data_IF_088240002444
#
_entry.id   IF_088240002444
#
_cell.length_a   1.000
_cell.length_b   1.000
_cell.length_c   1.000
_cell.angle_alpha   90.00
_cell.angle_beta   90.00
_cell.angle_gamma   90.00
#
_symmetry.space_group_name_H-M   'P 1'
#
loop_
_entity.id
_entity.type
_entity.pdbx_description
1 polymer ?
#
# COMPACT_ATOMS: atom_id res chain seq x y z
N UNK A 1 -14.57 -2.96 -23.68
CA UNK A 1 -14.57 -2.83 -22.02
C UNK A 1 -15.79 -4.11 -21.91
N UNK A 2 -15.15 -5.23 -20.96
CA UNK A 2 -15.66 -6.32 -20.91
C UNK A 2 -16.29 -6.60 -19.63
N UNK A 3 -16.14 -6.03 -18.42
CA UNK A 3 -16.20 -5.80 -17.16
C UNK A 3 -18.23 -5.75 -16.83
N UNK A 4 -18.67 -5.97 -16.63
CA UNK A 4 -20.61 -5.65 -17.07
C UNK A 4 -20.90 -5.91 -15.79
N UNK A 5 -20.59 -5.19 -14.60
CA UNK A 5 -20.75 -5.43 -13.14
C UNK A 5 -19.83 -4.52 -12.22
N UNK A 6 -19.86 -4.49 -10.91
CA UNK A 6 -19.18 -4.03 -10.23
C UNK A 6 -19.30 -2.72 -10.00
N UNK A 7 -18.40 -1.51 -10.19
CA UNK A 7 -18.41 0.25 -10.41
C UNK A 7 -19.61 0.50 -10.61
N UNK A 8 -19.80 -0.24 -12.05
CA UNK A 8 -20.99 0.41 -13.10
C UNK A 8 -22.15 1.22 -12.09
N UNK A 9 -22.82 0.85 -11.66
CA UNK A 9 -23.83 0.99 -10.59
C UNK A 9 -23.68 2.46 -10.52
N UNK A 10 -22.44 2.62 -9.41
CA UNK A 10 -21.98 3.50 -8.53
C UNK A 10 -21.70 4.65 -10.04
N UNK A 11 -20.86 4.37 -10.94
CA UNK A 11 -20.35 5.48 -12.12
C UNK A 11 -22.03 6.39 -12.33
N UNK A 12 -23.22 5.40 -12.93
CA UNK A 12 -24.46 5.93 -12.90
C UNK A 12 -25.34 7.13 -12.24
N UNK A 13 -24.86 6.58 -10.63
CA UNK A 13 -25.43 7.10 -9.65
C UNK A 13 -24.55 8.40 -9.10
N UNK A 14 -23.76 8.77 -9.72
CA UNK A 14 -22.29 9.72 -9.59
C UNK A 14 -22.44 10.84 -10.98
N UNK A 15 -22.97 10.29 -11.88
CA UNK A 15 -22.90 11.00 -13.70
C UNK A 15 -21.41 10.96 -13.71
N UNK A 16 -20.43 10.34 -13.06
CA UNK A 16 -19.04 9.91 -13.46
C UNK A 16 -18.49 9.61 -14.74
N UNK A 17 -18.24 10.59 -15.99
CA UNK A 17 -17.22 10.30 -17.13
C UNK A 17 -16.63 9.24 -17.02
N UNK A 18 -17.22 8.00 -18.38
CA UNK A 18 -16.44 6.95 -18.29
C UNK A 18 -15.76 7.15 -19.67
N UNK A 19 -14.23 6.42 -19.47
CA UNK A 19 -13.39 5.78 -20.62
C UNK A 19 -13.14 4.18 -20.47
N UNK A 20 -12.31 4.42 -22.01
CA UNK A 20 -11.31 3.32 -21.89
C UNK A 20 -10.08 3.33 -22.65
N UNK A 21 -9.30 3.69 -22.28
CA UNK A 21 -8.00 3.86 -22.96
C UNK A 21 -6.37 3.25 -22.27
N UNK A 22 -5.72 3.17 -23.40
CA UNK A 22 -4.54 2.31 -23.01
C UNK A 22 -4.08 3.66 -22.92
N UNK A 23 -2.66 3.59 -21.89
CA UNK A 23 -2.23 4.00 -21.31
C UNK A 23 -0.63 4.49 -21.80
N UNK A 24 -0.64 3.55 -22.95
CA UNK A 24 0.65 3.10 -23.36
C UNK A 24 0.56 2.91 -25.09
N UNK A 25 -0.85 3.45 -25.70
CA UNK A 25 -0.80 3.52 -26.85
C UNK A 25 -0.48 5.50 -26.59
N UNK A 26 0.82 5.65 -27.12
CA UNK A 26 1.21 7.13 -26.78
C UNK A 26 1.72 7.49 -28.19
N UNK A 27 1.81 6.35 -29.57
CA UNK A 27 1.76 6.83 -31.08
C UNK A 27 0.37 7.55 -31.50
N UNK A 28 0.82 8.87 -32.07
CA UNK A 28 -0.58 9.44 -32.70
C UNK A 28 -1.38 8.65 -33.66
N UNK A 29 -2.60 8.57 -33.66
CA UNK A 29 -2.99 7.48 -34.71
C UNK A 29 -3.63 8.93 -36.07
N UNK A 30 -2.82 8.44 -36.89
CA UNK A 30 -2.85 9.43 -38.25
C UNK A 30 -4.43 8.96 -38.89
N UNK A 31 -5.31 8.13 -38.52
CA UNK A 31 -6.34 8.28 -38.91
C UNK A 31 -7.72 9.28 -37.93
N UNK A 32 -7.29 8.93 -36.98
CA UNK A 32 -7.93 9.87 -35.58
C UNK A 32 -7.52 11.17 -35.23
N UNK A 33 -7.16 11.95 -36.33
CA UNK A 33 -6.99 14.02 -35.74
C UNK A 33 -5.45 14.06 -34.97
N UNK A 34 -4.37 12.36 -35.85
CA UNK A 34 -3.20 12.67 -34.19
C UNK A 34 -3.23 12.30 -33.36
N UNK A 35 -4.37 11.90 -32.98
CA UNK A 35 -4.27 11.34 -31.37
C UNK A 35 -3.70 10.23 -30.62
N UNK A 36 -3.09 10.18 -29.59
CA UNK A 36 -2.63 8.99 -29.43
C UNK A 36 -3.87 8.84 -28.52
N UNK A 37 -4.16 7.24 -28.02
CA UNK A 37 -5.04 7.31 -26.70
C UNK A 37 -4.66 7.50 -24.96
N UNK A 38 -2.95 7.42 -25.18
CA UNK A 38 -2.50 8.72 -23.56
C UNK A 38 -2.84 9.76 -23.91
N UNK A 39 -2.39 10.70 -25.19
CA UNK A 39 -2.63 11.98 -25.61
C UNK A 39 -4.24 12.23 -24.61
N UNK A 40 -5.34 11.33 -25.58
CA UNK A 40 -6.48 11.78 -25.08
C UNK A 40 -6.83 11.62 -23.48
N UNK A 41 -6.17 10.50 -22.87
CA UNK A 41 -6.26 10.32 -21.53
C UNK A 41 -5.92 11.52 -20.65
N UNK A 42 -4.61 12.08 -21.13
CA UNK A 42 -3.90 13.65 -20.68
C UNK A 42 -4.79 14.76 -20.87
N UNK A 43 -5.69 14.80 -22.07
CA UNK A 43 -6.82 16.13 -22.12
C UNK A 43 -7.28 15.86 -21.13
N UNK A 44 -8.35 14.55 -21.40
CA UNK A 44 -9.45 13.96 -19.97
C UNK A 44 -8.86 14.74 -18.66
N UNK A 45 -7.63 14.43 -18.46
CA UNK A 45 -6.93 14.41 -16.31
C UNK A 45 -6.95 16.17 -16.77
N UNK A 46 -6.66 16.77 -17.83
CA UNK A 46 -6.97 18.04 -17.52
C UNK A 46 -7.60 19.10 -17.34
N UNK A 47 -9.31 18.43 -17.50
CA UNK A 47 -10.15 18.71 -17.21
C UNK A 47 -11.15 18.70 -15.76
N UNK A 48 -10.14 17.72 -15.11
CA UNK A 48 -10.46 17.39 -13.76
C UNK A 48 -9.55 18.71 -12.81
N UNK A 49 -9.82 18.82 -11.25
CA UNK A 49 -9.06 19.76 -10.66
C UNK A 49 -8.24 18.90 -9.52
N UNK A 50 -6.69 19.24 -9.09
CA UNK A 50 -6.48 18.30 -8.84
C UNK A 50 -6.88 17.81 -7.29
N UNK A 51 -6.38 16.45 -6.72
CA UNK A 51 -6.91 16.16 -5.55
C UNK A 51 -8.71 15.30 -6.09
N UNK A 52 -9.21 15.32 -7.38
CA UNK A 52 -10.13 14.41 -8.11
C UNK A 52 -9.64 13.00 -7.78
N UNK A 53 -10.53 11.89 -7.48
CA UNK A 53 -10.43 10.59 -7.37
C UNK A 53 -10.78 9.90 -8.93
N UNK A 54 -9.96 9.09 -9.80
CA UNK A 54 -10.07 7.91 -10.24
C UNK A 54 -10.20 7.06 -9.73
N UNK A 55 -11.10 6.37 -10.76
CA UNK A 55 -12.13 4.94 -10.14
C UNK A 55 -12.04 4.00 -11.13
N UNK A 56 -11.75 2.90 -10.87
CA UNK A 56 -11.85 1.56 -12.03
C UNK A 56 -10.54 1.23 -11.45
N UNK A 57 -9.80 0.72 -12.92
CA UNK A 57 -8.24 0.21 -12.86
C UNK A 57 -7.62 0.37 -14.40
N UNK A 58 -7.07 0.58 -15.00
CA UNK A 58 -5.96 0.73 -16.04
C UNK A 58 -5.60 -1.07 -16.79
N UNK A 59 -5.21 -0.15 -18.14
CA UNK A 59 -4.65 -2.03 -18.41
C UNK A 59 -3.18 -1.95 -18.47
N UNK A 60 -2.32 -0.70 -18.14
CA UNK A 60 -1.49 -0.66 -17.73
C UNK A 60 -1.09 0.11 -16.40
N UNK A 61 -0.71 -0.54 -15.21
CA UNK A 61 -0.91 -0.18 -13.82
C UNK A 61 0.40 1.37 -14.13
N UNK A 62 1.57 0.81 -13.86
CA UNK A 62 2.42 1.51 -14.31
C UNK A 62 2.49 2.84 -14.53
N UNK A 63 1.80 2.97 -15.88
CA UNK A 63 1.77 4.11 -17.60
C UNK A 63 0.41 5.00 -16.66
N UNK A 64 -0.41 3.75 -16.43
CA UNK A 64 -1.81 4.36 -15.20
C UNK A 64 -1.60 5.20 -14.77
N UNK A 65 -1.55 4.63 -13.52
CA UNK A 65 -1.00 5.38 -12.38
C UNK A 65 0.30 6.70 -12.50
N UNK A 66 0.71 6.59 -13.15
CA UNK A 66 2.48 7.54 -13.63
C UNK A 66 1.38 8.67 -14.36
N UNK A 67 0.10 8.50 -15.46
CA UNK A 67 -0.65 9.62 -15.72
C UNK A 67 -1.39 10.02 -14.82
N UNK A 68 -1.71 9.59 -13.61
CA UNK A 68 -2.86 10.52 -12.85
C UNK A 68 -2.31 10.79 -11.69
N UNK A 69 -0.79 10.27 -11.26
CA UNK A 69 0.08 11.26 -10.24
C UNK A 69 0.36 12.71 -11.04
N UNK A 70 0.68 12.89 -12.09
CA UNK A 70 1.41 13.34 -12.67
C UNK A 70 0.54 14.82 -12.93
N UNK A 71 -1.06 14.23 -12.50
CA UNK A 71 -2.42 15.35 -13.09
C UNK A 71 -2.60 15.25 -11.60
N UNK A 72 -2.24 14.63 -10.22
CA UNK A 72 -2.71 15.33 -8.76
C UNK A 72 -3.96 14.64 -8.62
N UNK A 73 -4.38 13.66 -9.52
CA UNK A 73 -5.42 12.46 -9.32
C UNK A 73 -4.84 11.23 -8.91
N UNK A 74 -5.70 10.88 -7.80
CA UNK A 74 -5.62 9.67 -6.89
C UNK A 74 -6.45 8.63 -7.35
N UNK A 75 -5.95 7.13 -7.54
CA UNK A 75 -6.47 6.02 -8.28
C UNK A 75 -7.05 5.23 -6.57
N UNK A 76 -8.49 4.64 -6.97
CA UNK A 76 -8.86 3.76 -6.10
C UNK A 76 -9.28 2.79 -7.40
N UNK A 77 -8.57 1.47 -7.13
CA UNK A 77 -8.62 0.01 -7.88
C UNK A 77 -10.09 -0.24 -7.26
N UNK A 78 -11.30 -0.03 -8.43
CA UNK A 78 -12.54 -0.17 -7.71
C UNK A 78 -13.35 -0.98 -9.34
N UNK A 79 -12.89 -1.11 -10.55
CA UNK A 79 -13.54 -2.09 -11.11
C UNK A 79 -14.08 -3.19 -11.28
N UNK A 80 -13.56 -4.01 -9.80
CA UNK A 80 -14.66 -5.11 -10.00
C UNK A 80 -14.81 -5.00 -8.53
N UNK A 81 -15.26 -3.69 -7.54
CA UNK A 81 -15.57 -3.44 -6.54
C UNK A 81 -17.53 -3.58 -6.69
N UNK A 82 -17.79 -4.60 -5.91
CA UNK A 82 -19.40 -4.31 -5.83
C UNK A 82 -20.25 -3.33 -4.90
N UNK A 83 -21.44 -3.19 -5.57
CA UNK A 83 -22.78 -1.81 -4.46
C UNK A 83 -21.89 -1.38 -3.77
N UNK A 84 -20.81 -0.34 -4.28
CA UNK A 84 -20.50 1.27 -3.81
C UNK A 84 -20.91 1.51 -3.63
N UNK A 85 -22.31 1.87 -4.37
CA UNK A 85 -23.65 2.80 -4.11
C UNK A 85 -23.65 2.63 -2.62
N UNK A 86 -24.26 1.22 -2.48
CA UNK A 86 -25.17 0.72 -1.02
C UNK A 86 -23.62 0.81 -0.43
N UNK A 87 -22.71 0.47 -0.29
CA UNK A 87 -21.64 0.73 0.67
C UNK A 87 -20.97 2.23 1.36
N UNK A 88 -21.14 3.53 0.41
CA UNK A 88 -21.22 4.48 0.71
C UNK A 88 -22.81 5.15 1.59
N UNK A 89 -23.30 4.56 1.22
CA UNK A 89 -25.06 5.10 1.57
C UNK A 89 -25.43 4.77 2.97
N UNK A 90 -24.80 3.50 3.63
CA UNK A 90 -25.23 2.94 4.75
C UNK A 90 -24.05 3.39 6.03
N UNK A 91 -24.44 4.39 6.79
CA UNK A 91 -23.73 5.04 8.00
C UNK A 91 -23.51 3.83 8.59
N UNK A 92 -22.24 3.24 9.58
CA UNK A 92 -22.76 2.14 10.51
C UNK A 92 -23.12 2.80 11.79
N UNK A 93 -23.91 2.05 12.59
CA UNK A 93 -24.80 2.48 13.76
C UNK A 93 -24.25 3.16 14.85
N UNK A 94 -22.95 2.45 15.13
CA UNK A 94 -21.58 3.01 15.72
C UNK A 94 -20.33 3.44 15.18
N UNK A 95 -19.76 4.26 15.42
CA UNK A 95 -18.59 4.95 15.22
C UNK A 95 -17.80 3.91 15.31
N UNK A 96 -16.86 3.77 14.51
CA UNK A 96 -15.43 2.62 14.05
C UNK A 96 -14.56 3.36 15.35
N UNK A 97 -14.95 2.68 16.65
CA UNK A 97 -13.97 2.44 17.41
C UNK A 97 -12.78 1.45 17.31
N UNK A 98 -11.89 1.10 16.69
CA UNK A 98 -10.96 0.97 17.68
C UNK A 98 -10.75 2.35 18.71
N UNK A 99 -11.36 1.99 19.97
CA UNK A 99 -10.67 2.58 21.07
C UNK A 99 -9.19 2.57 21.32
N UNK A 100 -8.62 3.34 21.29
CA UNK A 100 -7.10 3.48 21.41
C UNK A 100 -6.16 2.02 20.94
N UNK A 101 -4.96 2.22 20.31
CA UNK A 101 -3.92 0.87 19.54
C UNK A 101 -3.92 0.01 20.95
N UNK A 102 -4.24 -1.10 20.50
CA UNK A 102 -3.86 -2.55 21.93
C UNK A 102 -2.50 -2.03 22.45
N UNK A 103 -2.17 -1.63 23.34
CA UNK A 103 -0.84 -1.38 24.02
C UNK A 103 -0.17 -3.10 23.71
N UNK A 104 0.36 -2.64 22.49
CA UNK A 104 1.54 -3.53 22.60
C UNK A 104 3.19 -2.95 22.84
N UNK A 105 2.63 -4.59 24.04
CA UNK A 105 3.96 -4.59 25.18
C UNK A 105 5.11 -4.62 23.79
N UNK A 106 5.83 -3.82 23.52
CA UNK A 106 7.10 -3.64 22.75
C UNK A 106 8.11 -4.70 23.84
N UNK A 107 8.51 -5.74 22.95
CA UNK A 107 9.51 -6.34 23.55
C UNK A 107 10.87 -5.83 23.51
N UNK A 108 11.60 -6.24 25.09
CA UNK A 108 13.03 -5.92 24.75
C UNK A 108 14.32 -6.54 23.53
N UNK A 109 14.30 -6.31 22.99
CA UNK A 109 15.31 -7.36 22.24
C UNK A 109 16.55 -7.71 22.88
N UNK A 110 16.93 -8.70 23.16
CA UNK A 110 18.64 -9.11 23.64
C UNK A 110 19.64 -9.10 22.23
N UNK A 111 20.66 -8.75 22.25
CA UNK A 111 21.41 -8.31 20.92
C UNK A 111 21.65 -9.24 20.26
N UNK A 112 21.31 -10.72 20.14
CA UNK A 112 21.33 -11.70 19.11
C UNK A 112 19.80 -11.87 18.43
N UNK A 113 18.90 -11.43 18.88
CA UNK A 113 17.15 -11.62 18.46
C UNK A 113 17.26 -10.48 17.45
N UNK A 114 16.47 -11.25 16.44
CA UNK A 114 15.62 -10.57 15.18
C UNK A 114 14.56 -10.38 15.29
N UNK A 115 14.02 -9.05 15.48
CA UNK A 115 12.53 -8.92 15.70
C UNK A 115 12.01 -8.65 13.51
N UNK A 116 11.27 -9.26 13.45
CA UNK A 116 10.43 -9.65 12.37
C UNK A 116 8.92 -9.49 12.25
N UNK A 117 8.45 -8.47 10.95
CA UNK A 117 7.16 -8.16 11.18
C UNK A 117 7.01 -9.01 9.58
N UNK A 118 5.33 -9.36 9.37
CA UNK A 118 5.43 -9.75 8.33
C UNK A 118 3.69 -8.90 7.59
N UNK A 119 3.94 -8.24 6.77
CA UNK A 119 2.41 -7.42 6.29
C UNK A 119 2.31 -7.79 4.54
N UNK A 120 0.99 -8.14 4.70
CA UNK A 120 0.46 -8.49 3.25
C UNK A 120 0.47 -6.82 2.45
N UNK A 121 0.23 -7.20 1.22
CA UNK A 121 0.30 -5.96 0.25
C UNK A 121 -0.66 -5.85 -0.24
N UNK A 122 -1.18 -4.77 -1.19
CA UNK A 122 -2.53 -4.85 -1.96
C UNK A 122 -3.46 -3.74 -1.47
N UNK A 123 -3.03 -3.65 -0.14
CA UNK A 123 -4.15 -2.67 0.98
C UNK A 123 -4.98 -1.29 -0.02
N UNK A 124 -4.53 -0.97 -0.99
CA UNK A 124 -4.73 -0.12 -1.54
C UNK A 124 -6.22 0.36 -2.26
N UNK A 125 -5.75 -1.10 -2.59
CA UNK A 125 -7.11 -1.81 -4.15
C UNK A 125 -7.95 -2.04 -3.05
N UNK A 126 -9.41 -1.17 -2.78
CA UNK A 126 -10.77 -1.45 -2.46
C UNK A 126 -11.53 -2.85 -2.85
N UNK A 127 -11.21 -3.06 -4.04
CA UNK A 127 -12.02 -4.82 -4.66
C UNK A 127 -11.11 -5.69 -4.15
N UNK A 128 -9.77 -5.75 -4.15
CA UNK A 128 -9.04 -6.89 -3.19
C UNK A 128 -9.17 -6.53 -1.39
N UNK A 129 -9.86 -5.59 -0.60
CA UNK A 129 -10.36 -5.27 0.42
C UNK A 129 -11.61 -6.03 0.37
N UNK A 130 -12.55 -6.00 -0.56
CA UNK A 130 -13.60 -6.77 -0.65
C UNK A 130 -13.54 -8.14 -0.57
N UNK A 131 -12.66 -8.11 -1.73
CA UNK A 131 -12.92 -10.16 -2.04
C UNK A 131 -12.08 -10.46 -1.22
N UNK A 132 -10.28 -10.65 -1.77
CA UNK A 132 -9.56 -11.57 -1.37
C UNK A 132 -8.98 -11.18 -0.10
N UNK A 133 -8.97 -9.91 0.57
CA UNK A 133 -8.56 -10.00 1.67
C UNK A 133 -9.45 -10.53 2.27
N UNK A 134 -11.16 -10.40 2.58
CA UNK A 134 -11.98 -11.51 3.36
C UNK A 134 -11.74 -12.77 3.64
N UNK A 135 -10.50 -13.34 2.40
CA UNK A 135 -10.48 -14.36 2.12
C UNK A 135 -9.46 -15.13 3.43
N UNK A 136 -8.42 -14.30 2.82
CA UNK A 136 -6.71 -14.02 3.90
C UNK A 136 -7.45 -13.97 5.64
N UNK A 137 -8.08 -13.27 5.49
CA UNK A 137 -9.06 -12.47 6.61
C UNK A 137 -9.53 -13.73 7.73
N UNK A 138 -10.37 -14.90 6.80
CA UNK A 138 -10.97 -16.15 7.27
C UNK A 138 -9.40 -17.23 7.57
N UNK A 139 -8.36 -17.21 7.37
CA UNK A 139 -7.74 -18.03 7.06
C UNK A 139 -7.46 -18.59 8.96
N UNK A 140 -7.61 -19.64 9.25
CA UNK A 140 -7.68 -21.01 10.31
C UNK A 140 -6.41 -20.08 11.29
N UNK A 141 -5.05 -19.89 10.33
CA UNK A 141 -4.18 -19.37 11.30
C UNK A 141 -3.81 -18.31 11.72
N UNK A 142 -4.56 -17.20 11.08
CA UNK A 142 -5.04 -15.29 11.63
C UNK A 142 -4.96 -15.33 12.84
N UNK A 143 -4.66 -14.64 13.56
CA UNK A 143 -4.64 -14.38 15.46
C UNK A 143 -3.94 -15.37 16.10
N UNK A 144 -3.03 -16.23 15.35
CA UNK A 144 -2.19 -17.07 16.29
C UNK A 144 -0.65 -16.54 16.53
N UNK A 145 -0.86 -15.56 15.59
CA UNK A 145 0.97 -14.77 15.49
C UNK A 145 0.55 -13.51 15.14
N UNK A 146 1.32 -12.02 15.38
CA UNK A 146 1.40 -11.00 14.85
C UNK A 146 1.32 -10.40 13.47
N UNK A 147 0.49 -10.15 12.58
CA UNK A 147 0.55 -10.00 11.39
C UNK A 147 0.01 -8.92 10.95
N UNK A 148 0.73 -8.19 9.53
CA UNK A 148 0.19 -6.65 9.00
C UNK A 148 -0.59 -6.72 8.16
N UNK A 149 -1.22 -5.61 7.89
CA UNK A 149 -2.79 -5.96 6.57
C UNK A 149 -2.32 -4.52 6.05
N UNK A 150 -1.63 -4.06 5.10
CA UNK A 150 -2.25 -2.84 4.31
C UNK A 150 -4.07 -2.92 4.11
N UNK A 151 -4.36 -1.44 4.66
CA UNK A 151 -5.69 -1.06 4.21
C UNK A 151 -5.69 0.14 3.76
N UNK A 152 -6.91 0.62 2.79
CA UNK A 152 -7.13 1.86 2.54
C UNK A 152 -8.00 2.71 3.64
N UNK A 153 -7.13 4.12 3.15
CA UNK A 153 -7.92 5.05 4.30
C UNK A 153 -8.97 5.49 4.25
N UNK A 154 -8.94 5.28 2.01
CA UNK A 154 -10.72 5.79 1.79
C UNK A 154 -11.56 4.70 2.00
N UNK A 155 -11.56 3.47 2.91
CA UNK A 155 -12.21 2.21 3.12
C UNK A 155 -13.44 3.29 4.10
N UNK A 156 -13.41 4.30 4.87
CA UNK A 156 -13.90 4.56 5.96
C UNK A 156 -14.95 5.48 5.13
N UNK A 157 -14.77 5.98 4.13
CA UNK A 157 -15.59 6.86 3.28
C UNK A 157 -16.25 6.21 2.40
N UNK A 158 -15.36 4.99 1.55
CA UNK A 158 -15.73 4.23 0.35
C UNK A 158 -17.05 3.25 0.94
N UNK A 159 -16.74 2.33 1.78
CA UNK A 159 -17.47 1.47 2.85
C UNK A 159 -17.33 1.20 4.14
N UNK A 160 -17.68 2.11 4.86
CA UNK A 160 -17.67 2.32 6.52
C UNK A 160 -18.03 1.22 6.88
N UNK A 161 -18.99 0.38 6.62
CA UNK A 161 -19.62 -0.90 7.16
C UNK A 161 -18.34 -1.79 7.15
N UNK A 162 -17.97 -1.90 5.77
CA UNK A 162 -16.66 -2.72 5.57
C UNK A 162 -15.40 -2.49 6.40
N UNK A 163 -15.26 -1.22 6.66
CA UNK A 163 -14.11 -1.18 7.83
C UNK A 163 -14.73 -1.55 8.61
N UNK A 164 -15.96 -0.92 9.82
CA UNK A 164 -15.61 -1.21 10.88
C UNK A 164 -16.11 -2.93 10.85
N UNK A 165 -16.26 -3.94 10.17
CA UNK A 165 -16.18 -5.28 10.20
C UNK A 165 -14.38 -5.77 10.38
N UNK A 166 -13.75 -5.33 9.88
CA UNK A 166 -12.52 -5.63 9.98
C UNK A 166 -12.06 -5.16 11.52
N UNK A 167 -12.58 -4.44 11.62
CA UNK A 167 -11.95 -3.48 13.02
C UNK A 167 -12.66 -4.36 14.03
N UNK A 168 -14.12 -4.87 14.12
CA UNK A 168 -14.31 -5.64 15.23
C UNK A 168 -14.01 -7.07 15.01
N UNK A 169 -13.76 -7.44 13.76
CA UNK A 169 -13.23 -9.05 14.30
C UNK A 169 -11.16 -8.81 13.77
N UNK A 170 -11.06 -8.04 14.21
CA UNK A 170 -9.48 -8.17 14.36
C UNK A 170 -9.14 -8.49 15.74
N UNK A 171 -8.29 -9.39 15.55
CA UNK A 171 -7.39 -10.22 16.72
C UNK A 171 -6.25 -9.11 17.74
N UNK A 172 -5.87 -9.59 18.80
CA UNK A 172 -4.82 -8.42 19.57
C UNK A 172 -3.85 -8.75 18.48
N UNK A 173 -3.57 -9.63 17.48
CA UNK A 173 -2.48 -9.85 16.77
C UNK A 173 -2.49 -9.09 15.32
N UNK A 174 -3.83 -8.36 14.75
CA UNK A 174 -3.81 -7.75 14.17
C UNK A 174 -3.50 -6.31 13.87
N UNK A 175 -2.45 -5.86 13.04
CA UNK A 175 -2.33 -4.35 12.54
C UNK A 175 -2.57 -3.97 11.10
N UNK A 176 -2.50 -2.55 11.40
CA UNK A 176 -3.29 -2.09 10.43
C UNK A 176 -2.39 -1.21 9.66
N UNK A 177 -1.74 -0.92 8.93
CA UNK A 177 -0.63 0.06 7.89
C UNK A 177 -1.64 0.83 6.92
N UNK A 178 -1.85 1.73 6.69
CA UNK A 178 -2.44 2.64 5.71
C UNK A 178 -1.63 2.09 4.68
N UNK A 179 -2.31 1.64 3.40
CA UNK A 179 -2.46 1.27 2.54
C UNK A 179 -1.50 2.43 1.11
N UNK A 180 -1.10 1.56 -0.15
CA UNK A 180 0.03 2.61 -0.84
C UNK A 180 -1.17 3.56 -1.66
N UNK A 181 -1.03 4.98 -1.97
CA UNK A 181 0.68 5.90 -0.74
C UNK A 181 -0.12 6.85 -0.28
N UNK A 182 -0.99 6.33 0.87
CA UNK A 182 -2.15 7.37 1.30
C UNK A 182 -3.72 7.26 0.89
N UNK A 183 -4.29 8.37 0.73
CA UNK A 183 -5.45 8.59 0.07
C UNK A 183 -6.07 7.67 -0.70
N UNK A 184 -5.01 7.63 -1.59
CA UNK A 184 -5.27 6.58 -2.51
C UNK A 184 -3.90 6.14 -3.30
N UNK A 185 -4.24 5.18 -4.43
CA UNK A 185 -2.60 4.93 -4.74
C UNK A 185 -2.67 6.01 -6.00
N UNK A 186 -1.12 5.97 -5.72
CA UNK A 186 -0.50 7.44 -6.39
C UNK A 186 1.53 7.19 -6.43
N UNK A 187 1.77 7.56 -7.20
CA UNK A 187 3.48 7.58 -7.14
C UNK A 187 3.91 9.07 -6.93
N UNK A 188 4.15 8.96 -5.50
CA UNK A 188 5.13 9.84 -4.68
C UNK A 188 5.93 11.18 -5.63
N UNK A 189 6.87 10.35 -6.47
CA UNK A 189 7.52 11.24 -6.72
C UNK A 189 7.30 12.05 -8.43
N UNK A 190 5.84 11.20 -9.02
CA UNK A 190 5.22 12.12 -9.89
C UNK A 190 4.36 12.52 -9.38
N UNK A 191 3.80 13.29 -8.24
CA UNK A 191 3.08 14.05 -7.73
C UNK A 191 3.82 15.34 -7.94
N UNK A 192 2.91 16.27 -8.37
CA UNK A 192 3.17 18.03 -8.09
C UNK A 192 3.33 18.03 -6.72
N UNK A 193 4.58 18.82 -6.67
CA UNK A 193 5.20 19.47 -5.41
C UNK A 193 4.20 20.49 -4.45
N UNK A 194 3.38 21.16 -5.57
CA UNK A 194 2.76 22.18 -5.24
C UNK A 194 1.10 21.61 -4.77
N UNK A 195 0.91 20.43 -5.00
CA UNK A 195 -0.59 19.58 -4.83
C UNK A 195 -0.52 19.09 -3.59
N UNK A 196 0.86 18.21 -3.43
CA UNK A 196 1.23 17.16 -2.75
C UNK A 196 0.73 18.15 -0.97
N UNK A 197 0.91 18.75 -0.33
CA UNK A 197 0.66 19.27 0.63
C UNK A 197 -1.12 18.97 0.91
N UNK A 198 -1.77 19.64 0.19
CA UNK A 198 -3.53 19.43 -0.01
C UNK A 198 -3.44 17.50 0.03
N UNK A 199 -2.83 17.01 -0.70
CA UNK A 199 -3.13 15.25 -0.63
C UNK A 199 -2.96 14.77 0.65
N UNK A 200 -1.50 15.33 0.97
CA UNK A 200 -0.97 14.58 2.54
C UNK A 200 -2.39 15.13 3.68
N UNK A 201 -2.91 16.34 3.67
CA UNK A 201 -4.05 16.63 4.47
C UNK A 201 -4.70 16.25 4.28
N UNK A 202 -5.30 15.54 3.49
CA UNK A 202 -6.72 14.41 3.02
C UNK A 202 -6.21 13.00 3.34
N UNK A 203 -5.21 12.56 3.47
CA UNK A 203 -4.54 11.82 3.42
C UNK A 203 -4.19 11.33 5.67
N UNK A 204 -3.65 12.44 5.71
CA UNK A 204 -3.93 12.53 6.91
C UNK A 204 -5.12 12.44 7.68
N UNK A 205 -6.02 12.93 7.25
CA UNK A 205 -7.81 13.47 8.05
C UNK A 205 -8.33 11.17 8.00
N UNK A 206 -8.09 10.72 7.01
CA UNK A 206 -8.40 9.51 6.43
C UNK A 206 -7.74 8.71 7.12
N UNK A 207 -7.02 8.51 8.01
CA UNK A 207 -5.76 8.06 8.46
C UNK A 207 -6.24 8.06 9.95
N UNK A 208 -6.20 9.54 10.37
CA UNK A 208 -6.74 9.47 11.41
C UNK A 208 -8.25 9.42 11.74
N UNK A 209 -8.89 8.93 11.22
CA UNK A 209 -10.64 8.61 10.90
C UNK A 209 -10.37 7.07 11.31
N UNK A 210 -9.33 6.32 10.69
CA UNK A 210 -9.14 4.89 10.83
C UNK A 210 -8.18 4.21 11.98
N UNK A 211 -7.50 5.22 12.48
CA UNK A 211 -6.19 5.13 13.61
C UNK A 211 -5.08 4.53 13.30
N UNK A 212 -4.67 4.87 11.46
CA UNK A 212 -3.87 4.32 11.26
C UNK A 212 -2.65 4.96 11.43
N UNK A 213 -1.23 4.86 11.96
CA UNK A 213 -0.04 5.13 12.65
C UNK A 213 0.71 4.65 11.61
N UNK A 214 0.79 4.29 11.04
CA UNK A 214 1.83 4.02 10.18
C UNK A 214 1.00 3.56 8.19
N UNK A 215 2.37 4.44 7.41
CA UNK A 215 1.90 4.82 6.22
C UNK A 215 2.92 3.78 5.00
N UNK A 216 2.57 2.43 4.27
CA UNK A 216 3.18 1.91 3.14
C UNK A 216 3.05 3.19 1.93
N UNK A 217 4.04 2.99 1.49
CA UNK A 217 4.35 3.98 0.29
C UNK A 217 5.05 3.72 -1.30
N UNK A 218 4.45 3.46 -2.25
CA UNK A 218 4.74 2.64 -3.40
C UNK A 218 4.92 3.50 -4.50
N UNK A 219 6.19 3.68 -4.94
CA UNK A 219 6.46 4.12 -6.01
C UNK A 219 7.23 3.77 -7.34
N UNK A 220 7.40 4.52 -8.08
CA UNK A 220 7.70 3.80 -9.28
C UNK A 220 9.26 4.64 -10.15
N UNK A 221 10.32 3.58 -10.81
CA UNK A 221 11.40 3.78 -11.17
C UNK A 221 11.29 4.01 -12.54
N UNK A 222 11.79 5.63 -12.77
CA UNK A 222 11.72 6.25 -14.19
C UNK A 222 11.00 5.71 -15.68
N UNK A 223 12.28 4.67 -15.64
CA UNK A 223 12.07 3.80 -16.87
C UNK A 223 10.70 2.94 -17.00
N UNK A 224 10.16 2.61 -16.23
CA UNK A 224 8.89 2.19 -15.81
C UNK A 224 7.40 2.90 -16.06
N UNK A 225 7.90 3.83 -15.59
CA UNK A 225 7.17 5.37 -15.71
C UNK A 225 6.96 5.72 -17.50
N UNK A 226 7.75 5.37 -17.84
CA UNK A 226 7.82 5.57 -20.04
C UNK A 226 6.93 4.87 -20.53
N UNK A 227 6.23 3.44 -19.68
CA UNK A 227 5.78 2.29 -20.49
C UNK A 227 5.73 1.71 -21.91
N UNK A 228 7.30 2.18 -22.23
CA UNK A 228 7.69 1.73 -23.48
C UNK A 228 7.90 -0.05 -23.39
N UNK A 229 7.58 -1.15 -24.36
CA UNK A 229 7.10 -2.18 -23.88
C UNK A 229 8.30 -3.11 -24.47
N UNK A 230 9.56 -2.51 -25.18
CA UNK A 230 10.40 -2.91 -25.88
C UNK A 230 11.64 -3.06 -24.20
N UNK A 231 11.37 -2.39 -23.25
CA UNK A 231 12.48 -2.43 -21.86
C UNK A 231 11.61 -2.87 -21.35
N UNK A 232 9.53 -3.08 -20.91
CA UNK A 232 9.39 -3.73 -19.90
C UNK A 232 9.81 -5.16 -19.59
N UNK A 233 10.25 -6.08 -20.69
CA UNK A 233 10.91 -7.26 -20.35
C UNK A 233 11.99 -7.19 -19.48
N UNK A 234 12.80 -6.56 -20.16
CA UNK A 234 14.17 -6.28 -19.52
C UNK A 234 14.49 -6.12 -18.16
N UNK A 235 13.11 -4.76 -17.79
CA UNK A 235 13.14 -4.74 -16.52
C UNK A 235 12.80 -5.81 -15.66
N UNK A 236 11.55 -6.64 -16.13
CA UNK A 236 10.76 -7.40 -15.46
C UNK A 236 11.78 -8.79 -14.83
N UNK A 237 12.85 -9.11 -15.77
CA UNK A 237 13.83 -9.83 -15.63
C UNK A 237 14.82 -9.19 -14.41
N UNK A 238 15.34 -8.31 -14.24
CA UNK A 238 15.97 -7.37 -13.27
C UNK A 238 15.29 -7.42 -11.57
N UNK A 239 13.66 -7.92 -11.52
CA UNK A 239 12.98 -7.75 -10.58
C UNK A 239 13.62 -8.51 -9.35
N UNK A 240 14.45 -8.54 -8.31
CA UNK A 240 14.14 -8.69 -7.27
C UNK A 240 14.21 -7.06 -6.53
N UNK A 241 12.42 -6.43 -6.30
CA UNK A 241 12.19 -5.49 -5.61
C UNK A 241 12.53 -4.16 -5.86
N UNK A 242 11.89 -2.84 -6.51
CA UNK A 242 12.38 -1.62 -6.32
C UNK A 242 10.91 -1.14 -6.30
N UNK A 243 10.68 -0.55 -5.82
CA UNK A 243 9.45 0.28 -6.00
C UNK A 243 9.12 1.72 -4.57
N UNK A 244 10.48 2.23 -4.02
CA UNK A 244 10.96 2.58 -3.07
C UNK A 244 10.72 3.90 -3.29
N UNK A 245 10.23 4.85 -2.08
CA UNK A 245 10.34 6.39 -1.90
C UNK A 245 11.79 6.35 -1.91
N UNK A 246 12.79 6.69 -2.74
CA UNK A 246 14.25 7.09 -2.28
C UNK A 246 14.61 8.49 -2.30
N UNK A 247 14.22 9.37 -2.71
CA UNK A 247 14.26 11.05 -2.16
C UNK A 247 13.66 11.08 -1.22
N UNK A 248 14.57 11.53 -0.45
CA UNK A 248 14.54 12.22 1.20
C UNK A 248 13.74 13.19 1.45
N UNK A 249 14.11 13.86 0.52
CA UNK A 249 13.07 15.57 0.58
C UNK A 249 11.59 14.87 0.29
N UNK A 250 11.17 14.14 -0.58
CA UNK A 250 9.70 13.40 -0.78
C UNK A 250 9.34 12.71 0.72
N UNK A 251 10.33 11.54 1.25
CA UNK A 251 9.91 11.09 2.54
C UNK A 251 9.81 12.19 3.75
N UNK A 252 10.85 13.47 3.25
CA UNK A 252 10.68 14.44 4.82
C UNK A 252 9.26 14.86 4.53
N UNK A 253 9.19 15.05 3.06
CA UNK A 253 7.34 16.52 2.92
C UNK A 253 6.36 15.48 3.61
N UNK A 254 6.32 14.27 2.69
CA UNK A 254 5.05 13.34 3.82
C UNK A 254 5.24 12.94 5.39
N UNK A 255 6.47 12.72 5.69
CA UNK A 255 6.63 12.71 7.47
C UNK A 255 5.69 14.06 8.28
N UNK A 256 6.43 15.20 7.31
CA UNK A 256 6.35 16.42 8.32
C UNK A 256 4.70 16.57 7.74
N UNK A 257 4.22 16.08 6.73
CA UNK A 257 2.79 16.57 6.69
C UNK A 257 1.51 15.64 7.03
N UNK A 258 2.36 13.98 7.42
CA UNK A 258 1.33 13.50 8.53
C UNK A 258 1.60 13.15 9.65
N UNK A 259 3.13 13.75 10.31
CA UNK A 259 3.08 13.74 11.43
C UNK A 259 2.20 14.24 12.23
N UNK A 260 1.25 15.72 11.75
CA UNK A 260 0.44 16.28 12.83
C UNK A 260 -0.98 15.05 13.18
N UNK A 261 -1.24 14.37 12.46
CA UNK A 261 -2.16 13.09 12.18
C UNK A 261 -1.73 11.64 12.94
N UNK A 262 -0.53 11.87 13.97
CA UNK A 262 -0.21 10.70 14.24
C UNK A 262 0.57 9.92 13.78
N UNK A 263 1.19 9.98 12.35
CA UNK A 263 2.19 9.03 11.98
C UNK A 263 3.38 8.78 12.92
N UNK A 264 3.74 7.45 12.75
CA UNK A 264 5.06 7.02 13.98
C UNK A 264 5.95 5.52 13.45
N UNK A 265 5.31 5.85 11.76
CA UNK A 265 6.00 4.62 10.97
C UNK A 265 5.79 5.13 9.18
N UNK A 266 7.12 4.76 8.57
CA UNK A 266 7.43 4.76 7.03
C UNK A 266 7.32 3.47 6.60
N UNK A 267 7.03 2.81 6.16
CA UNK A 267 7.53 1.65 4.55
C UNK A 267 7.55 2.19 3.86
N UNK A 268 8.42 1.93 3.12
CA UNK A 268 8.64 2.18 1.62
C UNK A 268 9.14 1.30 0.69
N UNK A 269 8.59 0.97 -0.39
CA UNK A 269 8.22 -0.10 -1.49
C UNK A 269 7.97 -1.31 -1.21
N UNK A 270 7.89 -2.35 -2.33
CA UNK A 270 7.55 -3.52 -2.57
C UNK A 270 8.63 -4.41 -1.92
N UNK A 271 9.78 -3.98 -1.28
CA UNK A 271 11.33 -4.83 -1.03
C UNK A 271 12.21 -4.57 -1.41
N UNK A 272 13.66 -4.98 -1.00
CA UNK A 272 15.01 -4.68 -1.30
C UNK A 272 15.49 -5.91 -0.34
N UNK A 273 16.85 -6.24 -1.04
CA UNK A 273 17.67 -7.02 -0.23
C UNK A 273 18.15 -6.87 1.49
N UNK A 274 18.58 -5.60 0.84
CA UNK A 274 19.25 -4.98 2.67
C UNK A 274 18.59 -4.03 3.08
N UNK A 275 17.78 -3.86 3.52
CA UNK A 275 16.79 -2.90 3.88
C UNK A 275 17.13 -1.97 4.75
N UNK A 276 17.32 -0.61 4.20
CA UNK A 276 17.95 0.50 5.11
C UNK A 276 17.03 1.41 6.33
N UNK A 277 17.42 1.51 7.37
CA UNK A 277 16.14 2.55 8.29
C UNK A 277 17.04 4.16 8.15
N UNK A 278 15.96 4.87 8.38
CA UNK A 278 16.58 6.20 8.41
C UNK A 278 15.16 6.96 9.57
N UNK A 279 16.15 7.63 9.95
CA UNK A 279 14.76 8.29 11.17
C UNK A 279 14.89 9.77 10.39
N UNK A 280 13.58 10.18 9.92
CA UNK A 280 13.40 11.96 9.79
C UNK A 280 12.40 11.84 10.88
N UNK A 281 12.63 13.59 11.57
CA UNK A 281 11.73 14.20 12.90
C UNK A 281 11.16 13.26 13.15
N UNK A 282 12.25 12.08 14.33
CA UNK A 282 11.48 10.79 15.40
C UNK A 282 10.55 9.72 14.60
N UNK A 283 10.61 10.20 13.29
CA UNK A 283 9.66 8.90 12.54
C UNK A 283 10.57 8.16 11.74
N UNK A 284 11.00 6.55 12.06
CA UNK A 284 11.30 5.65 11.18
C UNK A 284 10.55 5.77 9.90
N UNK A 285 12.07 5.74 8.75
CA UNK A 285 11.69 5.11 7.52
C UNK A 285 11.95 3.96 7.21
N UNK A 286 11.53 3.03 6.67
CA UNK A 286 12.06 1.87 6.49
C UNK A 286 11.65 1.30 6.00
N UNK A 287 12.86 0.55 4.75
CA UNK A 287 12.69 -0.08 3.36
C UNK A 287 12.16 -1.54 3.30
N UNK A 288 10.99 -1.65 2.94
CA UNK A 288 10.43 -3.23 3.34
C UNK A 288 11.70 -4.57 2.65
N UNK A 289 11.93 -5.49 3.53
CA UNK A 289 12.34 -7.00 2.64
C UNK A 289 11.62 -7.52 1.70
N UNK A 290 12.01 -7.89 0.09
CA UNK A 290 11.53 -8.43 -0.60
C UNK A 290 9.60 -8.66 -0.78
N UNK A 291 9.64 -8.70 -1.78
CA UNK A 291 8.13 -8.92 -2.24
C UNK A 291 7.74 -10.57 -1.76
N UNK A 292 7.74 -10.81 -1.22
CA UNK A 292 7.71 -12.18 -0.62
C UNK A 292 6.52 -13.30 -1.47
N UNK A 293 6.63 -14.05 -2.25
CA UNK A 293 5.37 -15.05 -2.90
C UNK A 293 5.58 -16.78 -2.33
N UNK A 294 6.17 -16.53 -1.74
CA UNK A 294 6.08 -18.51 -1.14
C UNK A 294 6.75 -18.52 -0.15
N UNK A 295 6.35 -20.07 1.18
CA UNK A 295 7.05 -20.29 2.09
C UNK A 295 8.88 -20.19 1.79
N UNK A 296 9.37 -20.92 0.52
CA UNK A 296 10.47 -21.01 1.06
C UNK A 296 11.30 -19.63 0.38
N UNK A 297 10.61 -18.47 -0.57
CA UNK A 297 11.42 -17.28 -1.23
C UNK A 297 11.56 -16.61 -0.32
N UNK A 298 10.44 -16.75 1.21
CA UNK A 298 10.67 -15.96 2.10
C UNK A 298 11.53 -16.28 3.35
N UNK A 299 11.70 -17.59 3.77
CA UNK A 299 13.12 -17.82 4.17
C UNK A 299 14.11 -17.59 3.74
N UNK A 300 14.04 -17.81 2.51
CA UNK A 300 15.59 -17.26 2.02
C UNK A 300 16.02 -16.17 2.08
N UNK A 301 15.02 -15.02 1.83
CA UNK A 301 14.76 -13.66 2.01
C UNK A 301 14.83 -13.18 3.39
N UNK A 302 14.51 -13.70 4.75
CA UNK A 302 14.90 -13.80 5.46
C UNK A 302 16.55 -14.40 5.96
N UNK A 303 16.60 -15.70 5.80
CA UNK A 303 17.93 -15.73 6.38
C UNK A 303 19.20 -15.24 5.84
N UNK A 304 19.14 -14.69 3.93
CA UNK A 304 19.80 -13.93 3.03
C UNK A 304 20.19 -12.21 4.26
N UNK A 305 19.56 -11.82 4.78
CA UNK A 305 19.25 -10.55 5.24
C UNK A 305 19.67 -10.56 7.34
N UNK A 306 19.13 -11.73 7.27
CA UNK A 306 19.89 -12.25 8.69
C UNK A 306 21.71 -12.66 8.93
N UNK A 307 21.95 -13.09 7.34
CA UNK A 307 23.53 -13.54 7.33
C UNK A 307 24.33 -12.54 6.88
N UNK A 308 24.02 -11.50 6.07
CA UNK A 308 24.38 -10.39 5.53
C UNK A 308 24.57 -9.25 6.45
N UNK A 309 23.82 -9.06 7.02
CA UNK A 309 24.03 -7.90 8.57
C UNK A 309 24.59 -8.29 9.14
N UNK A 310 25.80 -7.71 9.75
CA UNK A 310 26.51 -7.70 11.34
C UNK A 310 25.71 -6.72 12.44
N UNK A 311 24.43 -6.16 12.08
CA UNK A 311 23.87 -5.32 13.02
C UNK A 311 22.98 -5.37 14.21
N UNK A 312 22.96 -6.02 15.43
CA UNK A 312 22.28 -6.34 16.12
C UNK A 312 21.80 -5.44 17.40
N UNK A 313 20.55 -5.68 17.67
CA UNK A 313 19.70 -7.14 17.56
C UNK A 313 19.32 -5.98 16.04
N UNK A 314 18.65 -6.82 14.98
CA UNK A 314 18.27 -6.49 13.60
C UNK A 314 16.65 -6.58 13.70
N UNK A 315 16.44 -5.93 12.60
CA UNK A 315 14.61 -5.52 12.05
C UNK A 315 14.69 -5.96 11.17
N UNK A 316 13.44 -6.61 11.16
CA UNK A 316 12.94 -7.11 9.14
C UNK A 316 11.62 -6.71 9.71
N UNK A 317 10.88 -6.53 8.25
CA UNK A 317 9.79 -6.36 7.61
C UNK A 317 9.85 -7.30 6.54
N UNK A 318 8.50 -7.88 6.24
CA UNK A 318 8.53 -9.02 4.87
C UNK A 318 7.63 -8.54 4.58
N UNK A 319 7.60 -7.92 3.13
CA UNK A 319 6.12 -7.43 2.57
C UNK A 319 5.60 -8.73 1.79
N UNK A 320 4.49 -9.03 1.98
CA UNK A 320 3.72 -10.25 1.63
C UNK A 320 3.52 -9.79 0.06
N UNK A 321 3.05 -10.74 -1.15
CA UNK A 321 2.44 -11.09 -2.11
C UNK A 321 1.76 -11.67 -1.44
N UNK A 322 -0.10 -10.61 -1.13
CA UNK A 322 -1.26 -11.35 -1.08
C UNK A 322 -2.02 -12.16 -2.06
N UNK A 323 -2.05 -12.31 -3.04
CA UNK A 323 -2.41 -12.71 -3.94
C UNK A 323 -1.73 -14.30 -4.34
N UNK A 324 -0.61 -15.01 -3.11
CA UNK A 324 0.12 -16.09 -3.38
C UNK A 324 0.32 -16.28 -2.17
N UNK A 325 0.50 -15.84 -0.99
CA UNK A 325 0.35 -16.07 0.33
C UNK A 325 -0.79 -15.56 1.04
N UNK A 326 -0.71 -16.70 2.24
CA UNK A 326 -1.69 -16.85 3.22
C UNK A 326 -1.35 -16.88 4.29
N UNK A 327 -2.17 -16.69 5.93
CA UNK A 327 -1.60 -16.68 6.98
C UNK A 327 -0.78 -18.08 7.28
N UNK A 328 -1.64 -18.87 7.23
CA UNK A 328 -1.16 -20.48 6.94
C UNK A 328 -0.02 -20.82 7.13
N UNK A 329 0.46 -20.25 5.32
CA UNK A 329 1.81 -20.21 4.37
C UNK A 329 2.99 -19.33 5.59
N UNK A 330 2.10 -17.99 6.51
CA UNK A 330 2.92 -17.42 7.18
C UNK A 330 3.59 -18.03 8.41
N UNK A 331 2.55 -19.12 8.74
CA UNK A 331 3.13 -19.83 9.66
C UNK A 331 3.79 -20.82 9.94
N UNK A 332 3.50 -21.37 8.44
CA UNK A 332 5.05 -22.75 8.56
C UNK A 332 6.14 -22.07 8.17
N UNK A 333 6.18 -20.42 7.78
CA UNK A 333 7.64 -20.04 7.70
C UNK A 333 8.49 -19.50 9.15
N UNK A 334 7.29 -19.33 9.99
CA UNK A 334 7.75 -18.94 11.61
C UNK A 334 8.17 -20.20 12.22
N UNK A 335 7.69 -21.63 12.55
CA UNK A 335 7.68 -22.32 12.44
C UNK A 335 8.93 -22.87 12.01
N UNK A 336 9.42 -22.92 10.69
CA UNK A 336 10.55 -22.91 10.46
C UNK A 336 12.23 -21.92 10.96
N UNK A 337 11.92 -20.67 11.32
CA UNK A 337 12.36 -19.63 11.98
C UNK A 337 13.10 -20.33 13.22
N UNK A 338 14.16 -20.15 13.21
CA UNK A 338 14.93 -19.72 15.02
C UNK A 338 14.11 -19.87 16.40
N UNK A 339 14.73 -19.98 17.06
CA UNK A 339 14.57 -19.16 18.23
C UNK A 339 15.00 -17.41 18.62
N UNK A 340 15.68 -17.24 17.88
CA UNK A 340 16.45 -16.18 18.04
C UNK A 340 15.73 -15.12 17.24
N UNK A 341 14.44 -15.41 16.18
CA UNK A 341 13.34 -14.95 15.79
C UNK A 341 12.34 -14.34 16.67
N UNK A 342 11.73 -13.01 16.69
CA UNK A 342 10.60 -12.37 17.56
C UNK A 342 9.97 -11.68 16.75
N UNK A 343 8.89 -12.80 16.68
CA UNK A 343 7.74 -12.27 15.60
C UNK A 343 6.46 -10.97 15.95
N UNK A 344 6.37 -9.89 15.48
CA UNK A 344 6.15 -8.57 16.25
C UNK A 344 5.17 -8.10 15.20
N UNK A 345 4.22 -7.37 15.19
CA UNK A 345 3.26 -6.53 14.08
C UNK A 345 4.27 -5.47 13.60
N UNK A 346 3.84 -4.99 12.58
CA UNK A 346 4.71 -3.69 11.62
C UNK A 346 5.12 -2.40 12.83
N UNK A 347 3.56 -1.97 13.58
CA UNK A 347 3.79 -0.81 14.58
C UNK A 347 4.16 -1.22 15.55
N UNK A 348 4.89 -2.75 15.83
CA UNK A 348 5.59 -2.74 17.11
C UNK A 348 6.87 -3.01 16.48
N UNK A 349 6.95 -3.02 15.37
CA UNK A 349 8.58 -2.72 14.59
C UNK A 349 8.80 -1.34 14.39
N UNK A 350 8.01 -1.10 13.98
CA UNK A 350 8.36 1.00 13.79
C UNK A 350 8.85 1.42 15.54
N UNK A 351 7.91 0.89 16.14
CA UNK A 351 8.46 1.52 17.68
C UNK A 351 9.72 0.92 18.09
N UNK A 352 9.84 -0.41 18.05
CA UNK A 352 11.55 -0.88 18.25
C UNK A 352 12.49 0.10 17.51
N UNK A 353 12.63 0.31 15.96
CA UNK A 353 12.80 1.04 15.00
C UNK A 353 13.47 2.54 15.89
N UNK A 354 12.05 3.55 16.11
CA UNK A 354 12.32 4.79 16.31
C UNK A 354 13.34 4.75 17.90
N UNK A 355 13.43 3.40 18.64
CA UNK A 355 14.49 3.40 19.68
C UNK A 355 15.72 2.81 19.79
N UNK A 356 15.82 1.83 18.48
CA UNK A 356 17.24 1.40 18.32
C UNK A 356 18.31 2.50 17.41
N UNK A 357 19.08 2.82 18.62
CA UNK A 357 20.62 3.79 18.45
C UNK A 357 21.27 3.31 16.99
#
# INVERSE_FOLDING_TARGET
PKISAGLRSFLVATNTFVYYLDSRNFLPDVTNSFQSERGLMQEIFKEYAPGTVHLGWFIDEGSGVSLTSDAAITVLATDAFYNLEVWTSVQPATAIARGAPLPQNVPTLSANQIAISFMFSDGDNLQFIQHHMLRLWRDPARGSFPLGWTISPALIQAAPAMAAYYYRTASANDDFVAGPSGAGYMFPSRWPAQELAAFLQRTGRLMEAMSLSTLEALDIDFLQSTGIPIIAPIIANLRQTGMSVKDTGLQQRFIQGLAPFGLRGFFSGAGIKTPEKTLVQGVPVYQNLGLADSVSKTLDLVRNAASSSQQRPLYLNVYMLAWSMTPSDIKQVIQQLGNQYVVVTPGTLMALLAKAK
#
